data_IF_271842063104
#
_entry.id   IF_271842063104
#
_cell.length_a   1.000
_cell.length_b   1.000
_cell.length_c   1.000
_cell.angle_alpha   90.00
_cell.angle_beta   90.00
_cell.angle_gamma   90.00
#
_symmetry.space_group_name_H-M   'P 1'
#
loop_
_entity.id
_entity.type
_entity.pdbx_description
1 polymer ?
#
# COMPACT_ATOMS: atom_id res chain seq x y z
N UNK A 1 -4.51 -13.09 -19.91
CA UNK A 1 -4.62 -11.42 -19.61
C UNK A 1 -3.87 -11.25 -18.68
N UNK A 2 -2.91 -10.75 -19.28
CA UNK A 2 -0.80 -10.90 -18.78
C UNK A 2 -0.40 -10.07 -17.58
N UNK A 3 0.44 -10.68 -16.68
CA UNK A 3 1.28 -10.16 -16.28
C UNK A 3 1.59 -8.66 -16.64
N UNK A 4 1.58 -8.34 -17.65
CA UNK A 4 2.34 -6.77 -18.03
C UNK A 4 1.55 -5.36 -17.57
N UNK A 5 0.15 -5.61 -17.14
CA UNK A 5 -1.07 -4.47 -16.58
C UNK A 5 -0.45 -4.40 -15.16
N UNK A 6 0.29 -5.49 -14.33
CA UNK A 6 1.08 -4.21 -13.29
C UNK A 6 2.55 -4.05 -13.45
N UNK A 7 3.21 -4.13 -14.31
CA UNK A 7 4.63 -3.76 -14.46
C UNK A 7 4.49 -2.45 -15.01
N UNK A 8 3.49 -1.69 -15.48
CA UNK A 8 3.61 -0.47 -15.53
C UNK A 8 2.67 0.25 -14.29
N UNK A 9 2.08 -0.49 -13.42
CA UNK A 9 1.87 0.02 -12.24
C UNK A 9 2.97 -0.05 -11.23
N UNK A 10 3.61 -1.24 -11.21
CA UNK A 10 5.17 -1.43 -10.66
C UNK A 10 5.97 -0.31 -10.78
N UNK A 11 6.19 0.14 -12.63
CA UNK A 11 7.20 0.97 -12.63
C UNK A 11 6.81 2.51 -11.84
N UNK A 12 5.90 2.46 -11.62
CA UNK A 12 5.44 3.64 -10.83
C UNK A 12 6.40 3.60 -8.84
N UNK A 13 6.91 2.26 -8.70
CA UNK A 13 7.60 2.21 -7.17
C UNK A 13 8.82 1.53 -7.62
N UNK A 14 9.30 0.88 -8.38
CA UNK A 14 10.38 0.31 -8.69
C UNK A 14 11.92 1.10 -8.25
N UNK A 15 12.72 0.32 -7.53
CA UNK A 15 14.41 0.62 -7.77
C UNK A 15 14.93 1.23 -7.07
N UNK A 16 15.38 0.83 -5.96
CA UNK A 16 16.30 0.91 -4.91
C UNK A 16 17.65 -0.18 -4.64
N UNK A 17 18.73 0.27 -4.81
CA UNK A 17 20.09 0.03 -3.96
C UNK A 17 21.25 0.14 -5.05
N UNK A 18 22.26 0.82 -4.77
CA UNK A 18 23.36 0.49 -4.22
C UNK A 18 24.50 1.72 -3.55
N UNK A 19 24.83 2.25 -2.59
CA UNK A 19 25.95 2.56 -2.18
C UNK A 19 26.96 2.09 -1.52
N UNK A 20 27.65 0.89 -1.37
CA UNK A 20 28.43 0.71 -0.24
C UNK A 20 30.51 0.77 -0.21
N UNK A 21 30.82 1.46 0.54
CA UNK A 21 32.41 1.35 0.29
C UNK A 21 33.04 2.09 1.10
N UNK A 22 33.80 2.59 2.50
CA UNK A 22 35.03 1.47 2.61
C UNK A 22 35.63 1.23 4.15
N UNK A 23 35.58 -0.18 4.63
CA UNK A 23 37.00 0.30 5.61
C UNK A 23 36.98 0.06 6.72
N UNK A 24 38.00 -0.18 8.14
CA UNK A 24 37.36 -0.50 9.00
C UNK A 24 38.17 -0.38 10.66
N UNK A 25 37.96 -0.63 11.76
CA UNK A 25 38.58 -0.57 12.95
C UNK A 25 37.92 -1.48 13.65
N UNK A 26 38.80 -3.02 13.92
CA UNK A 26 38.52 -3.55 14.98
C UNK A 26 38.38 -3.91 16.38
N UNK A 27 37.86 -5.12 16.92
CA UNK A 27 38.88 -6.03 18.31
C UNK A 27 37.66 -6.89 18.59
N UNK A 28 38.53 -7.66 18.79
CA UNK A 28 37.53 -9.57 19.35
C UNK A 28 38.75 -9.66 21.21
N UNK A 29 38.37 -10.71 21.88
CA UNK A 29 36.77 -11.61 22.01
C UNK A 29 36.20 -11.29 23.52
N UNK A 30 35.79 -11.94 24.16
CA UNK A 30 35.50 -13.05 25.56
C UNK A 30 34.45 -14.45 25.10
N UNK A 31 34.93 -15.33 25.41
CA UNK A 31 34.13 -16.49 25.41
C UNK A 31 33.21 -16.74 26.88
N UNK A 32 32.44 -17.84 26.63
CA UNK A 32 31.98 -18.78 28.10
C UNK A 32 31.74 -19.90 26.95
N UNK A 33 31.47 -21.16 27.77
CA UNK A 33 31.68 -22.54 27.25
C UNK A 33 30.44 -22.95 28.49
N UNK A 34 29.07 -23.65 27.93
CA UNK A 34 28.78 -24.84 28.66
C UNK A 34 28.95 -26.58 27.67
N UNK A 35 29.15 -27.39 28.41
CA UNK A 35 29.03 -29.12 27.82
C UNK A 35 27.71 -29.73 28.12
N UNK A 36 27.33 -30.50 27.54
CA UNK A 36 26.35 -31.49 28.14
C UNK A 36 26.20 -32.67 27.32
N UNK A 37 26.57 -33.75 27.41
CA UNK A 37 27.01 -35.16 27.17
C UNK A 37 25.62 -36.16 27.54
N UNK A 38 24.86 -37.25 26.89
CA UNK A 38 25.23 -38.44 27.22
C UNK A 38 25.57 -39.56 26.05
N UNK A 39 26.10 -40.43 26.87
CA UNK A 39 26.10 -41.55 26.11
C UNK A 39 25.53 -42.77 26.88
N UNK A 40 24.96 -43.41 26.05
CA UNK A 40 24.55 -44.79 26.36
C UNK A 40 24.04 -45.72 25.42
N UNK A 41 24.81 -47.07 25.35
CA UNK A 41 25.07 -47.96 24.18
C UNK A 41 24.26 -49.18 24.78
N UNK A 42 23.53 -49.63 23.49
CA UNK A 42 22.91 -51.35 23.16
C UNK A 42 22.87 -52.38 24.49
N UNK A 43 22.24 -53.07 23.79
CA UNK A 43 22.26 -54.27 24.50
C UNK A 43 21.16 -55.18 22.75
N UNK A 44 21.81 -56.22 22.23
CA UNK A 44 20.86 -57.19 21.58
C UNK A 44 20.48 -58.35 21.85
N UNK A 45 19.46 -58.97 21.14
CA UNK A 45 19.21 -60.19 20.88
C UNK A 45 17.70 -60.77 21.26
N UNK A 46 16.82 -61.36 20.79
CA UNK A 46 17.20 -62.12 18.97
C UNK A 46 15.53 -63.04 18.90
N UNK A 47 15.01 -63.20 17.46
CA UNK A 47 14.12 -63.94 17.31
C UNK A 47 12.57 -63.71 17.35
N UNK A 48 11.26 -63.52 16.85
CA UNK A 48 10.33 -64.32 16.38
C UNK A 48 9.73 -63.83 14.78
N UNK A 49 9.94 -64.72 14.48
CA UNK A 49 8.71 -64.56 13.06
C UNK A 49 7.99 -64.75 13.10
N UNK A 50 6.26 -63.92 13.01
CA UNK A 50 5.12 -64.26 13.04
C UNK A 50 4.58 -63.52 11.68
N UNK A 51 3.99 -64.27 10.71
CA UNK A 51 3.25 -63.56 9.34
C UNK A 51 1.55 -62.85 9.97
N UNK A 52 1.24 -61.93 10.38
CA UNK A 52 -0.28 -61.71 10.82
C UNK A 52 -0.48 -60.78 9.46
N UNK A 53 -1.71 -61.00 8.75
CA UNK A 53 -2.21 -59.80 7.79
C UNK A 53 -2.13 -58.93 8.78
N UNK A 54 -1.86 -57.88 8.76
CA UNK A 54 -2.57 -56.46 9.11
C UNK A 54 -3.12 -56.03 8.11
N UNK A 55 -4.49 -55.66 8.11
CA UNK A 55 -5.01 -54.56 7.21
C UNK A 55 -3.95 -53.34 7.47
N UNK A 56 -4.02 -52.90 5.80
CA UNK A 56 -3.01 -51.68 5.64
C UNK A 56 -4.64 -51.04 5.90
N UNK A 57 -4.99 -50.62 6.81
CA UNK A 57 -5.61 -49.22 6.84
C UNK A 57 -4.80 -48.15 5.99
N UNK A 58 -4.97 -47.87 4.83
CA UNK A 58 -4.46 -46.49 4.25
C UNK A 58 -5.23 -45.41 4.80
N UNK A 59 -4.34 -44.47 6.06
CA UNK A 59 -4.73 -43.81 6.43
C UNK A 59 -4.31 -42.50 5.35
N UNK A 60 -5.45 -42.67 4.53
CA UNK A 60 -5.42 -41.17 3.55
C UNK A 60 -4.76 -40.08 5.05
N UNK A 61 -4.24 -39.92 5.24
CA UNK A 61 -3.57 -38.56 5.90
C UNK A 61 -4.61 -37.58 4.72
N UNK A 62 -5.60 -37.37 5.33
CA UNK A 62 -6.04 -36.21 4.68
C UNK A 62 -5.95 -34.72 4.76
N UNK A 63 -5.62 -34.51 3.27
CA UNK A 63 -4.26 -33.58 3.02
C UNK A 63 -4.91 -32.38 3.92
N UNK A 64 -4.27 -31.81 4.89
CA UNK A 64 -4.90 -30.63 6.01
C UNK A 64 -4.78 -29.60 4.67
N UNK A 65 -6.02 -29.04 4.69
CA UNK A 65 -5.85 -27.64 3.70
C UNK A 65 -5.38 -26.83 4.37
N UNK A 66 -4.52 -26.23 3.45
CA UNK A 66 -3.85 -24.85 4.10
C UNK A 66 -4.69 -23.62 4.35
N UNK A 67 -6.09 -23.86 3.96
CA UNK A 67 -7.13 -22.49 4.73
C UNK A 67 -7.04 -22.72 5.81
N UNK A 68 -7.08 -21.25 6.46
CA UNK A 68 -7.25 -20.57 7.96
C UNK A 68 -6.41 -19.52 7.96
N UNK A 69 -6.37 -19.30 9.41
CA UNK A 69 -5.81 -18.40 9.89
C UNK A 69 -4.39 -18.55 10.74
N UNK A 70 -2.84 -17.83 10.12
CA UNK A 70 -2.00 -17.90 10.41
C UNK A 70 -0.74 -16.98 10.89
N UNK A 71 -0.51 -17.46 11.90
CA UNK A 71 0.21 -16.11 12.67
C UNK A 71 1.75 -16.86 12.78
N UNK A 72 2.97 -15.59 13.06
CA UNK A 72 4.15 -15.79 12.94
C UNK A 72 5.15 -14.77 12.51
N UNK A 73 6.25 -14.89 12.09
CA UNK A 73 7.62 -14.17 12.12
C UNK A 73 8.07 -13.96 10.72
N UNK A 74 8.42 -13.12 10.08
CA UNK A 74 9.59 -12.88 9.03
C UNK A 74 10.90 -12.70 9.54
N UNK A 75 11.93 -13.01 9.04
CA UNK A 75 13.40 -12.49 10.20
C UNK A 75 14.42 -12.25 8.70
N UNK A 76 14.90 -11.27 8.49
CA UNK A 76 16.11 -10.72 7.75
C UNK A 76 16.86 -10.25 8.50
N UNK A 77 18.19 -10.90 8.31
CA UNK A 77 19.66 -10.32 9.18
C UNK A 77 19.35 -10.00 10.67
N UNK A 78 18.81 -11.07 11.12
CA UNK A 78 18.43 -11.38 12.70
C UNK A 78 16.94 -10.35 13.32
N UNK A 79 16.40 -9.64 12.06
CA UNK A 79 15.28 -8.90 13.13
C UNK A 79 14.18 -9.70 12.55
N UNK A 80 13.22 -9.63 13.43
CA UNK A 80 12.00 -9.94 13.35
C UNK A 80 11.09 -9.04 13.19
N UNK A 81 10.00 -9.22 12.06
CA UNK A 81 8.81 -8.86 11.55
C UNK A 81 7.47 -9.70 12.41
N UNK A 82 6.84 -9.68 13.14
CA UNK A 82 5.10 -10.12 13.15
C UNK A 82 4.24 -10.27 12.03
N UNK A 83 3.78 -10.96 11.49
CA UNK A 83 2.84 -11.24 10.49
C UNK A 83 1.66 -12.30 10.40
N UNK A 84 0.43 -11.82 10.00
CA UNK A 84 0.04 -12.82 9.78
C UNK A 84 -0.91 -13.11 8.60
N UNK A 85 -1.27 -14.61 7.93
CA UNK A 85 -1.87 -14.94 6.70
C UNK A 85 -3.42 -15.57 6.71
N UNK A 86 -4.04 -15.18 5.97
CA UNK A 86 -4.92 -16.06 5.85
C UNK A 86 -5.11 -16.09 4.55
N UNK A 87 -5.37 -18.28 4.81
CA UNK A 87 -5.64 -18.63 3.03
C UNK A 87 -7.29 -18.97 3.31
N UNK A 88 -7.92 -18.63 2.37
CA UNK A 88 -9.55 -18.51 2.02
C UNK A 88 -9.47 -19.73 0.62
N UNK A 89 -10.67 -20.22 -0.06
CA UNK A 89 -11.09 -21.12 -0.64
C UNK A 89 -12.27 -19.81 -1.10
N UNK A 90 -11.80 -19.01 -2.15
CA UNK A 90 -13.06 -18.51 -2.93
C UNK A 90 -13.02 -19.14 -4.55
N UNK A 91 -14.55 -19.59 -4.47
CA UNK A 91 -15.00 -20.21 -5.50
C UNK A 91 -14.19 -21.37 -6.34
N UNK A 92 -13.15 -22.06 -5.79
CA UNK A 92 -12.85 -23.07 -5.95
C UNK A 92 -11.20 -22.75 -6.28
N UNK A 93 -10.97 -21.61 -5.79
CA UNK A 93 -9.30 -20.95 -6.34
C UNK A 93 -8.43 -20.71 -5.09
N UNK A 94 -7.62 -21.03 -4.51
CA UNK A 94 -6.72 -20.52 -3.49
C UNK A 94 -6.91 -19.25 -3.26
N UNK A 95 -7.25 -18.58 -2.59
CA UNK A 95 -6.81 -16.71 -2.47
C UNK A 95 -6.04 -17.14 -0.79
N UNK A 96 -5.09 -15.64 -0.77
CA UNK A 96 -4.49 -15.45 0.32
C UNK A 96 -4.29 -13.96 0.63
N UNK A 97 -4.55 -13.29 1.78
CA UNK A 97 -3.67 -11.79 2.27
C UNK A 97 -2.52 -12.21 3.48
N UNK A 98 -2.21 -11.14 3.22
CA UNK A 98 -1.04 -10.64 4.19
C UNK A 98 -1.46 -9.29 5.44
N UNK A 99 -0.92 -9.75 6.42
CA UNK A 99 -1.38 -8.60 7.57
C UNK A 99 0.33 -8.43 8.14
N UNK A 100 0.39 -7.47 8.23
CA UNK A 100 1.84 -6.94 9.39
C UNK A 100 1.13 -5.55 10.27
N UNK A 101 0.73 -5.72 11.86
CA UNK A 101 0.34 -4.33 12.08
C UNK A 101 1.14 -3.21 12.27
N UNK A 102 2.62 -3.47 12.53
CA UNK A 102 3.54 -3.02 12.02
C UNK A 102 4.05 -2.14 11.19
N UNK A 103 3.96 -2.98 10.26
CA UNK A 103 3.92 -2.49 8.63
C UNK A 103 2.06 -1.56 8.30
N UNK A 104 1.48 -1.89 9.01
CA UNK A 104 0.14 -0.93 8.65
C UNK A 104 -0.65 -1.67 7.34
N UNK A 105 0.65 -3.15 6.83
CA UNK A 105 -0.39 -4.09 5.76
C UNK A 105 -1.78 -4.52 6.80
N UNK A 106 -3.21 -4.91 6.20
CA UNK A 106 -4.13 -5.23 6.96
C UNK A 106 -4.56 -5.69 5.53
N UNK A 107 -4.64 -6.97 5.32
CA UNK A 107 -5.57 -7.64 3.84
C UNK A 107 -4.65 -7.54 2.98
N UNK A 108 -4.21 -7.39 2.32
CA UNK A 108 -3.39 -7.66 1.15
C UNK A 108 -3.34 -8.61 0.66
N UNK A 109 -4.28 -8.43 -0.75
CA UNK A 109 -4.07 -9.75 -1.56
C UNK A 109 -2.63 -10.30 -1.97
N UNK A 110 -2.44 -11.26 -1.81
CA UNK A 110 -1.20 -12.39 -2.45
C UNK A 110 -1.61 -12.52 -3.68
N UNK A 111 -0.47 -12.29 -4.22
CA UNK A 111 -0.67 -12.82 -5.88
C UNK A 111 0.31 -14.79 -6.11
N UNK A 112 -0.03 -15.12 -7.30
CA UNK A 112 0.89 -16.68 -7.23
C UNK A 112 0.23 -17.50 -6.16
N UNK A 113 -1.15 -17.65 -5.39
CA UNK A 113 -0.93 -18.30 -4.52
C UNK A 113 -1.08 -19.82 -4.70
N UNK A 114 -0.17 -20.29 -4.45
CA UNK A 114 -0.45 -21.82 -4.76
C UNK A 114 0.54 -23.13 -3.68
N UNK A 115 -0.39 -23.89 -3.50
CA UNK A 115 -0.27 -25.04 -2.74
C UNK A 115 -0.49 -26.55 -3.28
N UNK A 116 1.04 -27.10 -3.47
CA UNK A 116 0.96 -28.64 -3.21
C UNK A 116 2.12 -29.30 -2.76
N UNK A 117 1.03 -30.24 -1.64
CA UNK A 117 2.07 -30.70 -0.55
C UNK A 117 3.22 -31.52 -0.98
N UNK A 118 4.82 -30.98 0.12
CA UNK A 118 4.73 -30.17 1.11
C UNK A 118 4.95 -29.00 0.61
N UNK A 119 4.63 -28.34 -0.65
CA UNK A 119 5.08 -27.02 -0.96
C UNK A 119 4.49 -26.16 -1.46
N UNK A 120 4.92 -24.99 -0.51
CA UNK A 120 3.72 -23.73 -0.95
C UNK A 120 4.70 -22.41 -1.11
N UNK A 121 4.08 -21.81 -2.09
CA UNK A 121 4.10 -20.50 -2.94
C UNK A 121 3.64 -19.22 -2.98
N UNK A 122 3.67 -18.21 -2.40
CA UNK A 122 2.73 -17.13 -2.61
C UNK A 122 4.04 -15.79 -3.03
N UNK A 123 3.43 -14.75 -3.19
CA UNK A 123 3.93 -13.21 -3.62
C UNK A 123 3.24 -12.13 -3.00
N UNK A 124 3.97 -11.20 -2.41
CA UNK A 124 3.58 -10.20 -1.75
C UNK A 124 3.88 -9.02 -2.74
N UNK A 125 2.85 -8.55 -3.38
CA UNK A 125 3.35 -7.37 -4.36
C UNK A 125 3.12 -5.99 -3.53
N UNK A 126 4.47 -5.84 -3.59
CA UNK A 126 4.59 -3.92 -3.20
C UNK A 126 4.56 -3.06 -4.53
N UNK A 127 4.49 -1.86 -4.09
CA UNK A 127 4.63 -0.58 -5.09
C UNK A 127 6.08 -0.46 -5.75
N UNK A 128 7.22 -1.20 -5.03
CA UNK A 128 8.52 -1.04 -5.16
C UNK A 128 9.45 -2.70 -5.75
N UNK A 129 8.79 -3.14 -5.26
CA UNK A 129 9.50 -4.58 -5.37
C UNK A 129 8.33 -5.76 -4.87
N UNK A 130 8.39 -7.02 -5.34
CA UNK A 130 8.33 -8.07 -4.97
C UNK A 130 8.59 -8.81 -3.88
N UNK A 131 7.73 -9.41 -2.68
CA UNK A 131 8.64 -10.26 -1.75
C UNK A 131 7.90 -12.14 -2.52
N UNK A 132 8.67 -12.59 -2.79
CA UNK A 132 8.36 -14.16 -3.27
C UNK A 132 8.74 -15.50 -2.36
N UNK A 133 7.49 -16.12 -1.54
CA UNK A 133 7.66 -16.65 -0.62
C UNK A 133 8.06 -18.07 -1.16
N UNK A 134 9.02 -18.97 -0.57
CA UNK A 134 8.67 -20.70 -1.30
C UNK A 134 9.01 -21.30 0.44
N UNK A 135 8.08 -22.06 0.59
CA UNK A 135 7.95 -22.44 1.86
C UNK A 135 7.78 -24.14 1.58
N UNK A 136 7.18 -24.83 3.44
CA UNK A 136 6.80 -26.16 2.99
C UNK A 136 5.59 -25.65 4.70
N UNK A 137 4.86 -27.11 3.73
CA UNK A 137 3.29 -26.75 4.84
C UNK A 137 3.75 -28.44 5.85
N UNK A 138 3.99 -28.25 7.10
CA UNK A 138 3.72 -29.35 7.47
C UNK A 138 2.29 -29.71 8.44
N UNK A 139 2.19 -29.91 9.57
CA UNK A 139 0.70 -30.34 10.15
C UNK A 139 0.08 -28.96 10.44
N UNK A 140 0.49 -28.13 10.90
CA UNK A 140 0.20 -26.83 11.40
C UNK A 140 1.36 -25.46 11.34
N UNK A 141 2.60 -26.18 10.54
CA UNK A 141 3.23 -25.20 10.55
C UNK A 141 3.68 -24.75 8.92
N UNK A 142 4.00 -23.55 8.50
CA UNK A 142 4.32 -23.00 7.28
C UNK A 142 5.30 -22.57 7.53
N UNK A 143 6.81 -22.39 6.93
CA UNK A 143 7.97 -22.42 7.20
C UNK A 143 9.04 -22.52 5.60
N UNK A 144 9.70 -21.58 5.49
CA UNK A 144 10.71 -21.40 4.12
C UNK A 144 11.54 -20.35 3.81
N UNK A 145 11.55 -19.75 3.03
CA UNK A 145 12.59 -18.68 2.59
C UNK A 145 11.81 -17.62 1.69
N UNK A 146 12.32 -16.43 1.89
CA UNK A 146 11.71 -15.74 1.12
C UNK A 146 12.87 -14.38 0.71
N UNK A 147 12.73 -14.32 -0.87
CA UNK A 147 13.29 -13.13 -1.23
C UNK A 147 12.73 -11.88 -1.63
N UNK A 148 13.30 -10.59 -2.12
CA UNK A 148 13.09 -9.43 -2.31
C UNK A 148 14.11 -8.65 -3.26
N UNK A 149 13.90 -8.35 -4.43
CA UNK A 149 15.19 -8.16 -4.83
C UNK A 149 16.49 -9.35 -4.65
N UNK A 150 17.52 -8.56 -4.31
CA UNK A 150 18.97 -9.63 -4.00
C UNK A 150 18.86 -9.68 -2.39
N UNK A 151 17.83 -9.16 -1.87
CA UNK A 151 17.46 -9.30 0.36
C UNK A 151 16.73 -10.64 0.37
N UNK A 152 17.21 -11.42 1.09
CA UNK A 152 16.42 -12.89 1.63
C UNK A 152 16.62 -12.95 2.74
N UNK A 153 15.35 -13.98 3.06
CA UNK A 153 15.23 -14.35 4.69
C UNK A 153 14.10 -15.08 5.32
N UNK A 154 14.17 -15.60 6.20
CA UNK A 154 12.89 -16.59 6.29
C UNK A 154 11.71 -16.50 6.76
N UNK A 155 10.69 -17.13 6.98
CA UNK A 155 9.42 -16.99 7.23
C UNK A 155 9.19 -18.55 8.08
N UNK A 156 8.32 -18.05 9.55
CA UNK A 156 7.37 -19.50 10.06
C UNK A 156 6.22 -18.96 10.67
N UNK A 157 5.25 -19.66 10.12
CA UNK A 157 3.91 -19.12 10.23
C UNK A 157 3.20 -20.60 10.89
N UNK A 158 2.50 -20.14 11.91
CA UNK A 158 1.60 -21.57 12.76
C UNK A 158 0.50 -21.42 12.41
N UNK A 159 -0.30 -22.50 12.24
CA UNK A 159 -1.97 -21.91 12.12
C UNK A 159 -2.55 -21.90 13.55
N UNK A 160 -3.61 -20.88 13.91
CA UNK A 160 -3.89 -20.15 14.92
C UNK A 160 -5.46 -20.11 15.06
N UNK A 161 -6.56 -20.32 15.67
CA UNK A 161 -7.96 -19.66 15.45
C UNK A 161 -7.35 -18.23 15.63
N UNK A 162 -8.26 -17.39 14.59
CA UNK A 162 -8.42 -15.73 14.52
C UNK A 162 -9.37 -15.32 15.73
N UNK A 163 -8.59 -14.07 16.12
CA UNK A 163 -9.52 -13.71 17.10
C UNK A 163 -10.47 -12.90 16.31
N UNK A 164 -11.93 -12.93 16.81
CA UNK A 164 -12.71 -12.01 15.95
C UNK A 164 -12.12 -10.45 16.06
N UNK A 165 -12.71 -9.89 15.53
CA UNK A 165 -12.16 -8.19 15.34
C UNK A 165 -13.20 -7.43 16.76
N UNK A 166 -12.78 -6.93 17.11
CA UNK A 166 -13.60 -6.26 18.39
C UNK A 166 -14.49 -5.08 17.46
N UNK A 167 -14.60 -5.07 16.15
CA UNK A 167 -15.69 -3.83 15.79
C UNK A 167 -16.59 -5.22 14.37
N UNK A 168 -18.08 -4.45 14.41
CA UNK A 168 -18.62 -4.99 13.41
C UNK A 168 -18.05 -4.56 11.93
N UNK A 169 -18.24 -5.99 10.61
CA UNK A 169 -18.07 -5.00 9.32
C UNK A 169 -18.98 -6.02 8.46
N UNK A 170 -19.42 -4.97 7.55
CA UNK A 170 -20.87 -5.35 6.53
C UNK A 170 -20.43 -5.99 5.22
N UNK A 171 -20.29 -6.13 4.54
CA UNK A 171 -19.56 -6.38 2.57
C UNK A 171 -21.06 -5.41 2.29
N UNK A 172 -20.72 -4.83 1.21
CA UNK A 172 -21.58 -3.15 1.26
C UNK A 172 -21.39 -3.27 -0.68
N UNK A 173 -22.73 -2.85 -1.20
CA UNK A 173 -22.02 -2.09 -2.59
C UNK A 173 -23.11 -0.99 -2.40
N UNK A 174 -22.54 -0.03 -3.65
CA UNK A 174 -23.08 1.30 -4.07
C UNK A 174 -22.69 1.19 -5.41
N UNK A 175 -23.96 2.30 -5.67
CA UNK A 175 -23.62 2.54 -7.27
C UNK A 175 -23.15 4.66 -7.71
N UNK A 176 -22.49 4.46 -8.35
CA UNK A 176 -22.39 5.83 -8.99
C UNK A 176 -22.37 5.77 -10.79
N UNK A 177 -23.90 5.76 -10.86
CA UNK A 177 -24.03 5.90 -12.43
C UNK A 177 -24.68 4.30 -12.57
N UNK A 178 -23.43 4.13 -13.87
CA UNK A 178 -23.74 2.46 -14.54
C UNK A 178 -22.60 1.67 -13.25
N UNK A 179 -21.53 2.63 -12.77
CA UNK A 179 -19.99 2.07 -11.94
C UNK A 179 -21.21 1.21 -10.58
N UNK A 180 -21.27 0.06 -10.33
CA UNK A 180 -21.41 -0.49 -9.10
C UNK A 180 -19.88 -0.52 -7.99
N UNK A 181 -19.81 -0.08 -7.04
CA UNK A 181 -18.75 -0.24 -6.49
C UNK A 181 -18.84 -1.49 -4.87
N UNK A 182 -17.85 -2.00 -5.10
CA UNK A 182 -17.83 -3.02 -3.80
C UNK A 182 -17.03 -2.75 -2.68
N UNK A 183 -17.76 -2.32 -1.60
CA UNK A 183 -17.04 -2.06 -0.21
C UNK A 183 -17.25 -2.78 1.07
N UNK A 184 -16.45 -2.59 2.05
CA UNK A 184 -16.58 -2.94 3.50
C UNK A 184 -17.40 -1.60 4.48
N UNK A 185 -18.22 -1.72 5.37
CA UNK A 185 -18.51 -0.70 5.99
C UNK A 185 -18.16 -1.50 7.24
N UNK A 186 -17.32 -0.53 7.86
CA UNK A 186 -16.61 -1.08 9.59
C UNK A 186 -17.24 0.06 10.34
N UNK A 187 -18.03 -0.77 11.47
CA UNK A 187 -18.73 -0.56 12.35
C UNK A 187 -18.35 -0.06 13.94
N UNK A 188 -18.41 0.87 14.78
CA UNK A 188 -18.09 0.11 16.08
C UNK A 188 -18.62 -0.42 16.56
N UNK A 189 -18.09 -1.15 17.70
CA UNK A 189 -19.59 -1.90 19.01
C UNK A 189 -20.43 -1.37 19.45
N UNK A 190 -19.70 -0.10 19.63
CA UNK A 190 -20.90 1.01 20.48
C UNK A 190 -22.10 1.06 19.97
N UNK A 191 -23.01 1.77 20.66
CA UNK A 191 -24.11 2.42 20.01
C UNK A 191 -24.20 3.81 19.45
N UNK A 192 -24.61 3.54 18.28
CA UNK A 192 -24.58 5.32 17.41
C UNK A 192 -25.11 5.68 17.78
N UNK A 193 -25.74 7.08 16.78
CA UNK A 193 -24.78 7.08 15.22
C UNK A 193 -23.66 7.65 15.31
N UNK A 194 -23.07 7.10 14.85
CA UNK A 194 -21.08 7.22 14.52
C UNK A 194 -21.01 8.48 13.63
N UNK A 195 -20.01 8.90 13.95
CA UNK A 195 -19.03 9.94 12.91
C UNK A 195 -18.49 8.93 11.89
N UNK A 196 -18.58 9.23 11.01
CA UNK A 196 -17.91 7.85 9.45
C UNK A 196 -16.74 8.59 8.48
N UNK A 197 -16.24 8.03 8.25
CA UNK A 197 -15.15 8.38 6.98
C UNK A 197 -15.06 7.56 6.10
N UNK A 198 -14.85 8.10 4.70
CA UNK A 198 -14.86 7.63 3.72
C UNK A 198 -13.73 7.64 2.97
N UNK A 199 -12.62 6.28 2.48
CA UNK A 199 -11.33 6.34 2.60
C UNK A 199 -11.29 6.07 0.84
N UNK A 200 -10.27 7.21 0.17
CA UNK A 200 -10.01 7.67 -0.80
C UNK A 200 -8.52 6.63 -1.19
N UNK A 201 -8.06 5.91 -2.32
CA UNK A 201 -7.44 5.13 -2.63
C UNK A 201 -5.97 6.18 -3.20
N UNK A 202 -5.00 5.66 -3.08
CA UNK A 202 -3.81 6.39 -3.65
C UNK A 202 -4.09 6.08 -5.53
N UNK A 203 -2.73 5.96 -6.28
CA UNK A 203 -2.62 5.94 -7.76
C UNK A 203 -2.67 4.39 -8.19
N UNK A 204 -3.04 4.25 -9.43
CA UNK A 204 -3.09 3.24 -9.95
C UNK A 204 -4.17 1.93 -9.27
N UNK A 205 -3.93 0.67 -9.17
CA UNK A 205 -4.99 -0.44 -9.31
C UNK A 205 -5.12 -0.43 -8.13
N UNK A 206 -5.33 0.02 -6.88
CA UNK A 206 -5.97 -0.13 -5.09
C UNK A 206 -6.84 -0.58 -4.89
N UNK A 207 -7.72 -1.40 -4.56
CA UNK A 207 -8.61 -1.76 -3.63
C UNK A 207 -8.77 -1.68 -2.04
N UNK A 208 -9.59 -2.33 -1.55
CA UNK A 208 -10.23 -1.19 -0.14
C UNK A 208 -8.96 -1.74 0.63
N UNK A 209 -8.36 -2.56 0.23
CA UNK A 209 -7.16 -2.86 1.76
C UNK A 209 -6.41 -1.33 2.02
N UNK A 210 -6.00 -0.85 1.25
CA UNK A 210 -5.11 0.32 0.81
C UNK A 210 -5.37 1.53 1.69
N UNK A 211 -7.00 1.64 2.66
CA UNK A 211 -7.36 2.33 3.39
C UNK A 211 -7.60 1.52 4.81
N UNK A 212 -7.38 -0.21 4.78
CA UNK A 212 -7.67 -0.53 5.59
C UNK A 212 -7.14 -0.83 7.15
N UNK A 213 -6.10 -1.07 7.33
CA UNK A 213 -5.17 -0.18 8.51
C UNK A 213 -5.99 0.75 9.37
N UNK A 214 -6.62 1.72 8.57
CA UNK A 214 -6.51 3.71 9.43
C UNK A 214 -8.15 2.94 9.53
N UNK A 215 -9.00 2.55 8.54
CA UNK A 215 -10.16 2.43 9.01
C UNK A 215 -10.35 1.56 10.15
N UNK A 216 -9.70 0.55 10.07
CA UNK A 216 -9.96 -0.46 11.76
C UNK A 216 -9.32 0.04 12.66
N UNK A 217 -8.46 0.59 12.31
CA UNK A 217 -7.68 1.75 14.05
C UNK A 217 -8.98 2.53 14.21
N UNK A 218 -9.63 3.50 12.84
CA UNK A 218 -10.22 4.35 13.58
C UNK A 218 -12.01 3.52 13.86
N UNK A 219 -12.50 2.58 13.56
CA UNK A 219 -13.50 1.67 14.15
C UNK A 219 -13.31 1.83 15.30
N UNK A 220 -11.87 0.80 15.37
CA UNK A 220 -12.15 0.95 17.44
C UNK A 220 -11.76 2.29 18.65
N UNK A 221 -11.76 2.97 17.72
CA UNK A 221 -11.87 4.29 18.53
C UNK A 221 -13.59 5.13 18.33
N UNK A 222 -14.58 4.47 17.63
CA UNK A 222 -15.49 5.60 17.95
C UNK A 222 -16.30 5.97 16.27
N UNK A 223 -15.27 5.58 15.48
CA UNK A 223 -15.14 6.28 14.29
C UNK A 223 -15.44 5.20 12.86
N UNK A 224 -16.85 5.36 12.56
CA UNK A 224 -17.32 4.13 11.12
C UNK A 224 -16.03 4.70 10.00
N UNK A 225 -16.00 3.64 9.40
CA UNK A 225 -14.87 3.95 8.38
C UNK A 225 -15.91 2.80 6.87
N UNK A 226 -15.92 3.52 5.42
CA UNK A 226 -16.30 2.61 4.48
C UNK A 226 -15.19 2.77 3.95
N UNK A 227 -14.38 1.68 3.30
CA UNK A 227 -13.95 1.04 2.36
C UNK A 227 -14.31 0.60 1.41
N UNK A 228 -13.35 0.65 -0.15
CA UNK A 228 -13.92 0.03 -1.04
C UNK A 228 -13.13 -0.25 -1.92
N UNK A 229 -13.74 -0.98 -2.85
CA UNK A 229 -12.39 -1.26 -4.17
C UNK A 229 -12.63 -0.58 -4.87
N UNK A 230 -11.42 0.71 -5.79
CA UNK A 230 -11.54 1.28 -6.86
C UNK A 230 -12.65 1.06 -7.99
N UNK A 231 -13.08 1.57 -8.29
CA UNK A 231 -13.78 1.34 -9.77
C UNK A 231 -12.55 0.55 -10.98
N UNK A 232 -13.49 -0.53 -11.52
CA UNK A 232 -12.58 -1.34 -12.33
C UNK A 232 -11.51 -2.29 -11.15
N UNK A 233 -11.67 -2.56 -9.45
CA UNK A 233 -10.67 -3.00 -8.77
C UNK A 233 -11.64 -3.70 -8.32
N UNK A 234 -10.80 -5.13 -8.13
CA UNK A 234 -11.69 -6.13 -7.25
C UNK A 234 -12.79 -6.91 -7.61
N UNK A 235 -14.20 -6.08 -7.01
CA UNK A 235 -15.20 -6.83 -7.12
C UNK A 235 -16.26 -5.52 -7.90
N UNK A 236 -15.41 -4.52 -7.83
CA UNK A 236 -16.13 -3.15 -8.48
C UNK A 236 -15.78 -3.28 -9.27
N UNK A 237 -17.21 -2.73 -10.45
CA UNK A 237 -17.21 -2.70 -12.29
C UNK A 237 -16.36 -1.24 -12.45
N UNK A 238 -16.41 -1.17 -14.06
CA UNK A 238 -16.06 -0.12 -14.26
C UNK A 238 -14.55 -0.31 -14.93
N UNK A 239 -14.06 0.70 -15.06
CA UNK A 239 -12.35 0.90 -15.79
C UNK A 239 -11.54 2.23 -15.15
N UNK A 240 -10.67 2.09 -14.43
CA UNK A 240 -10.10 3.30 -13.53
C UNK A 240 -8.77 3.81 -15.02
N UNK A 241 -8.25 2.98 -15.73
CA UNK A 241 -7.29 3.62 -16.86
C UNK A 241 -8.51 4.25 -17.53
N UNK A 242 -9.26 4.22 -17.56
CA UNK A 242 -10.34 5.39 -18.44
C UNK A 242 -11.56 6.35 -17.65
N UNK A 243 -11.37 6.63 -16.68
CA UNK A 243 -11.58 7.40 -15.68
C UNK A 243 -10.96 8.35 -15.51
N UNK A 244 -11.21 9.39 -14.93
CA UNK A 244 -10.64 11.05 -14.42
C UNK A 244 -10.66 11.17 -13.10
N UNK A 245 -10.35 12.28 -12.39
CA UNK A 245 -10.78 12.86 -10.89
C UNK A 245 -12.10 13.05 -10.60
N UNK A 246 -12.89 13.53 -12.07
CA UNK A 246 -14.25 13.50 -11.46
C UNK A 246 -14.89 12.38 -11.10
N UNK A 247 -14.76 10.86 -12.15
CA UNK A 247 -15.28 9.86 -12.03
C UNK A 247 -14.98 9.62 -10.53
N UNK A 248 -13.87 9.58 -10.10
CA UNK A 248 -13.06 9.48 -8.65
C UNK A 248 -13.90 9.65 -7.63
N UNK A 249 -14.12 11.08 -7.69
CA UNK A 249 -14.70 12.12 -6.82
C UNK A 249 -16.31 11.72 -6.68
N UNK A 250 -16.69 11.40 -7.71
CA UNK A 250 -18.16 10.92 -7.71
C UNK A 250 -18.42 9.41 -7.32
N UNK A 251 -17.50 8.69 -6.96
CA UNK A 251 -17.39 7.34 -6.40
C UNK A 251 -17.66 7.53 -5.23
N UNK A 252 -16.30 8.64 -4.54
CA UNK A 252 -16.33 8.95 -2.85
C UNK A 252 -17.79 9.44 -2.42
N UNK A 253 -18.38 10.36 -3.55
CA UNK A 253 -19.44 11.22 -3.17
C UNK A 253 -20.57 10.18 -2.67
N UNK A 254 -20.87 9.00 -4.31
CA UNK A 254 -21.83 7.94 -4.32
C UNK A 254 -21.62 7.00 -2.69
N UNK A 255 -20.52 6.85 -1.99
CA UNK A 255 -20.32 6.66 -0.38
C UNK A 255 -20.53 7.01 0.01
N UNK A 256 -20.73 8.66 0.41
CA UNK A 256 -21.31 9.27 1.06
C UNK A 256 -22.67 9.36 1.67
N UNK A 257 -23.25 9.85 0.09
CA UNK A 257 -24.62 8.46 0.14
C UNK A 257 -25.03 7.91 0.77
N UNK A 258 -24.62 6.42 0.47
CA UNK A 258 -24.96 5.72 1.05
C UNK A 258 -24.38 5.82 2.42
N UNK A 259 -23.43 6.08 2.94
CA UNK A 259 -23.38 6.09 4.47
C UNK A 259 -24.35 6.75 5.39
N UNK A 260 -25.00 7.96 4.60
CA UNK A 260 -25.75 8.93 5.19
C UNK A 260 -27.27 8.00 5.32
N UNK A 261 -27.68 6.92 4.63
CA UNK A 261 -29.18 5.78 4.80
C UNK A 261 -28.68 5.22 5.56
N UNK A 262 -27.54 5.08 6.51
CA UNK A 262 -27.09 4.05 7.06
C UNK A 262 -27.58 4.74 9.10
N UNK A 263 -28.44 3.96 9.28
CA UNK A 263 -28.86 4.38 11.05
C UNK A 263 -28.03 4.42 12.24
N UNK A 264 -26.93 4.30 11.45
CA UNK A 264 -25.67 3.61 12.71
C UNK A 264 -24.82 4.82 12.15
N UNK A 265 -25.21 5.84 11.47
CA UNK A 265 -24.35 6.69 10.73
C UNK A 265 -24.89 8.42 11.00
N UNK A 266 -24.20 9.11 11.81
CA UNK A 266 -24.40 10.17 11.52
C UNK A 266 -24.58 11.38 10.65
N UNK A 267 -25.53 11.53 9.91
CA UNK A 267 -25.09 12.06 8.29
C UNK A 267 -24.59 13.18 7.91
N UNK A 268 -24.44 14.41 9.22
CA UNK A 268 -23.51 15.40 9.19
C UNK A 268 -22.34 15.39 9.81
N UNK A 269 -21.82 13.96 10.15
CA UNK A 269 -20.16 13.73 10.42
C UNK A 269 -19.70 12.78 9.60
N UNK A 270 -19.79 13.06 8.24
CA UNK A 270 -19.14 12.22 7.21
C UNK A 270 -18.29 12.85 6.68
N UNK A 271 -16.89 12.25 7.01
CA UNK A 271 -15.47 12.77 6.41
C UNK A 271 -14.79 11.98 5.36
N UNK A 272 -13.87 12.58 5.22
CA UNK A 272 -13.35 11.90 4.08
C UNK A 272 -11.45 11.79 4.45
N UNK A 273 -11.14 10.52 4.27
CA UNK A 273 -9.59 10.73 4.50
C UNK A 273 -9.55 9.64 2.76
N UNK A 274 -8.18 10.61 2.07
CA UNK A 274 -7.40 10.03 1.19
C UNK A 274 -6.13 10.43 1.07
N UNK A 275 -5.22 9.47 0.07
CA UNK A 275 -4.22 9.47 0.20
C UNK A 275 -3.29 9.56 -1.10
N UNK A 276 -2.53 10.18 -1.05
CA UNK A 276 -1.91 10.86 -2.65
C UNK A 276 -2.88 11.04 -3.58
N UNK A 277 -3.02 10.45 -4.80
CA UNK A 277 -4.18 10.61 -5.73
C UNK A 277 -5.69 11.01 -4.93
N UNK A 278 -5.71 10.64 -3.77
CA UNK A 278 -6.97 10.85 -3.07
C UNK A 278 -6.86 11.87 -2.18
N UNK A 279 -5.47 12.44 -1.80
CA UNK A 279 -5.30 13.75 -1.07
C UNK A 279 -5.53 14.75 -2.20
N UNK A 280 -5.33 14.09 -3.47
CA UNK A 280 -5.69 15.38 -4.33
C UNK A 280 -7.10 15.48 -4.84
N UNK A 281 -7.70 14.53 -4.60
CA UNK A 281 -8.89 14.53 -4.84
C UNK A 281 -10.35 14.78 -4.04
N UNK A 282 -9.44 15.02 -2.39
CA UNK A 282 -10.67 15.21 -1.53
C UNK A 282 -11.49 16.90 -1.97
N UNK A 283 -10.26 17.79 -2.31
CA UNK A 283 -10.73 18.57 -2.33
C UNK A 283 -11.67 19.10 -3.21
N UNK A 284 -11.93 18.61 -4.35
CA UNK A 284 -12.83 18.27 -5.41
C UNK A 284 -14.06 17.54 -5.10
N UNK A 285 -13.85 16.82 -4.28
CA UNK A 285 -14.93 16.56 -3.73
C UNK A 285 -15.91 17.12 -2.94
N UNK A 286 -15.25 17.80 -1.79
CA UNK A 286 -16.41 19.20 -0.90
C UNK A 286 -16.48 20.02 -1.61
N UNK A 287 -15.76 20.46 -2.69
CA UNK A 287 -15.70 21.57 -3.46
C UNK A 287 -17.20 21.31 -4.08
N UNK A 288 -17.73 20.10 -4.36
CA UNK A 288 -18.89 19.48 -5.07
C UNK A 288 -20.32 19.00 -4.14
N UNK A 289 -19.94 18.55 -3.14
CA UNK A 289 -20.70 18.20 -1.70
C UNK A 289 -20.70 18.74 -0.78
N UNK A 290 -21.67 19.24 -0.19
CA UNK A 290 -22.17 20.14 1.29
C UNK A 290 -22.37 18.89 2.27
N UNK A 291 -22.45 17.70 2.13
CA UNK A 291 -22.29 16.92 2.69
C UNK A 291 -21.05 15.78 3.68
N UNK A 292 -20.08 17.16 2.90
CA UNK A 292 -18.63 16.07 3.31
C UNK A 292 -18.42 17.40 4.60
N UNK A 293 -18.55 16.81 6.19
CA UNK A 293 -17.93 17.62 7.03
C UNK A 293 -16.75 17.46 7.71
N UNK A 294 -15.76 17.25 6.84
CA UNK A 294 -14.56 17.25 6.67
C UNK A 294 -13.38 16.47 6.35
N UNK A 295 -12.18 17.18 6.57
CA UNK A 295 -11.13 16.42 5.25
C UNK A 295 -9.85 16.11 5.74
N UNK A 296 -9.62 14.55 5.33
CA UNK A 296 -7.59 14.86 5.77
C UNK A 296 -7.02 14.44 4.53
N UNK A 297 -6.67 14.99 3.92
CA UNK A 297 -5.37 14.39 2.77
C UNK A 297 -4.17 14.36 3.44
N UNK A 298 -3.54 13.06 3.12
CA UNK A 298 -2.06 12.62 3.34
C UNK A 298 -1.67 12.25 2.04
N UNK A 299 -0.79 13.33 1.82
CA UNK A 299 0.52 13.08 0.73
C UNK A 299 -0.03 13.34 -0.94
N UNK A 300 -0.86 14.60 -0.67
CA UNK A 300 -1.65 15.32 -1.64
C UNK A 300 -1.35 15.93 -2.21
N UNK A 301 -0.96 16.23 -4.47
CA UNK A 301 -0.11 17.64 -4.75
C UNK A 301 -0.61 18.48 -4.90
N UNK A 302 -0.81 19.49 -4.57
CA UNK A 302 -1.58 21.06 -4.58
C UNK A 302 -0.66 21.87 -5.87
N UNK A 303 0.14 21.54 -6.88
CA UNK A 303 0.60 21.69 -8.10
C UNK A 303 -0.12 21.08 -9.48
N UNK A 304 -0.53 21.50 -10.30
CA UNK A 304 -0.65 20.66 -11.53
C UNK A 304 -0.02 19.31 -12.01
N UNK A 305 -0.74 18.24 -11.85
CA UNK A 305 -0.65 17.13 -12.07
C UNK A 305 0.93 16.68 -12.73
N UNK A 306 1.32 17.34 -13.94
CA UNK A 306 2.35 17.17 -14.45
C UNK A 306 3.27 18.11 -14.02
N UNK A 307 2.69 19.16 -13.19
CA UNK A 307 5.00 19.76 -12.25
C UNK A 307 5.10 18.86 -11.17
N UNK A 308 3.98 18.05 -10.72
CA UNK A 308 4.18 16.88 -9.60
C UNK A 308 4.93 15.69 -10.24
N UNK A 309 4.87 15.38 -11.40
CA UNK A 309 5.09 14.72 -12.10
C UNK A 309 6.86 14.47 -12.56
N UNK A 310 6.83 15.69 -13.12
CA UNK A 310 8.00 16.16 -13.41
C UNK A 310 9.17 16.05 -11.78
N UNK A 311 8.50 16.72 -11.29
CA UNK A 311 9.54 16.64 -9.63
C UNK A 311 9.88 15.28 -9.08
N UNK A 312 8.55 14.61 -9.08
CA UNK A 312 8.67 13.03 -8.48
C UNK A 312 9.53 12.03 -9.13
N UNK A 313 9.82 12.08 -10.65
CA UNK A 313 10.85 11.18 -11.53
C UNK A 313 12.07 12.12 -10.91
N UNK A 314 12.34 13.25 -11.20
CA UNK A 314 13.76 14.35 -10.75
C UNK A 314 13.76 13.61 -9.60
N UNK A 315 13.04 13.71 -8.69
CA UNK A 315 13.59 13.34 -7.16
C UNK A 315 13.92 12.05 -7.19
N UNK A 316 13.14 11.36 -7.88
CA UNK A 316 13.49 9.23 -7.57
C UNK A 316 14.83 9.22 -8.47
N UNK A 317 14.91 9.88 -9.54
CA UNK A 317 16.51 9.48 -10.42
C UNK A 317 18.22 9.71 -9.59
N UNK A 318 17.39 11.66 -8.55
CA UNK A 318 18.64 11.77 -7.59
C UNK A 318 19.05 11.27 -6.45
N UNK A 319 17.76 10.44 -6.15
CA UNK A 319 17.65 9.04 -4.81
C UNK A 319 18.76 8.33 -4.96
N UNK A 320 18.45 8.09 -6.58
CA UNK A 320 19.38 6.43 -6.86
C UNK A 320 20.79 7.54 -7.39
N UNK A 321 21.85 8.43 -7.11
CA UNK A 321 22.58 9.12 -7.58
C UNK A 321 22.82 9.51 -8.85
N UNK A 322 21.77 9.77 -9.67
CA UNK A 322 22.22 10.75 -10.68
C UNK A 322 22.21 12.23 -10.46
N UNK A 323 23.46 12.31 -10.78
CA UNK A 323 23.74 14.37 -10.56
C UNK A 323 24.38 15.09 -11.39
N UNK A 324 24.58 16.30 -11.24
CA UNK A 324 25.81 17.07 -12.20
C UNK A 324 24.57 17.19 -13.83
N UNK A 325 25.60 16.84 -14.62
CA UNK A 325 25.20 16.87 -15.98
C UNK A 325 23.77 16.03 -16.58
N UNK A 326 24.70 14.93 -16.17
CA UNK A 326 23.27 13.47 -16.05
C UNK A 326 22.08 14.18 -15.94
N UNK A 327 21.84 14.46 -14.60
CA UNK A 327 20.80 14.55 -14.33
C UNK A 327 19.99 15.82 -14.95
N UNK A 328 20.70 16.65 -15.35
CA UNK A 328 20.06 17.94 -16.11
C UNK A 328 20.03 17.63 -17.41
N UNK A 329 20.58 16.51 -17.97
CA UNK A 329 20.26 15.59 -19.15
C UNK A 329 18.27 14.98 -18.92
N UNK A 330 18.50 14.52 -17.75
CA UNK A 330 17.58 13.61 -17.77
C UNK A 330 16.19 14.30 -17.89
N UNK A 331 16.68 15.77 -17.06
CA UNK A 331 15.43 16.68 -16.08
C UNK A 331 14.47 17.43 -17.28
N UNK A 332 15.50 17.33 -18.65
CA UNK A 332 14.94 17.75 -20.03
C UNK A 332 14.28 17.07 -20.84
N UNK A 333 14.76 15.82 -20.42
CA UNK A 333 14.03 14.24 -21.30
C UNK A 333 12.61 14.14 -20.63
N UNK A 334 12.89 14.17 -19.20
CA UNK A 334 11.59 14.17 -18.28
C UNK A 334 10.52 15.39 -18.66
N UNK A 335 10.82 16.01 -18.67
CA UNK A 335 10.00 17.41 -19.66
C UNK A 335 9.43 17.23 -20.67
N UNK A 336 10.12 16.54 -21.69
CA UNK A 336 9.64 16.27 -23.11
C UNK A 336 8.73 14.82 -22.90
N UNK A 337 8.70 14.07 -21.79
CA UNK A 337 7.96 12.87 -21.52
C UNK A 337 6.55 13.39 -21.21
N UNK A 338 6.87 14.08 -20.40
CA UNK A 338 5.69 14.67 -19.63
C UNK A 338 4.84 15.44 -20.55
N UNK A 339 5.47 16.58 -21.68
CA UNK A 339 5.11 16.97 -22.54
C UNK A 339 3.99 16.83 -23.21
N UNK A 340 4.65 15.27 -24.15
CA UNK A 340 4.20 14.26 -24.82
C UNK A 340 2.89 13.46 -24.08
N UNK A 341 3.03 12.97 -23.03
CA UNK A 341 1.74 13.01 -22.26
C UNK A 341 0.47 13.95 -21.73
N UNK A 342 1.11 14.96 -21.42
CA UNK A 342 -0.38 16.22 -21.51
C UNK A 342 -0.45 16.29 -22.41
N UNK A 343 0.07 16.82 -23.94
CA UNK A 343 -0.13 16.92 -24.97
C UNK A 343 -0.50 16.22 -26.30
N UNK A 344 -0.18 15.37 -25.98
CA UNK A 344 -0.05 13.99 -27.55
C UNK A 344 0.52 14.55 -28.70
N UNK A 345 1.81 16.02 -28.56
CA UNK A 345 2.31 16.18 -29.48
C UNK A 345 3.35 16.25 -29.45
N UNK A 346 4.95 16.49 -30.34
CA UNK A 346 5.77 16.39 -30.60
C UNK A 346 6.57 15.03 -30.47
N UNK A 347 5.81 14.42 -30.20
CA UNK A 347 6.21 12.79 -30.75
C UNK A 347 7.90 12.76 -31.09
N UNK A 348 7.75 13.24 -32.79
CA UNK A 348 9.08 13.30 -33.41
C UNK A 348 10.43 13.39 -32.51
N UNK A 349 10.04 14.71 -31.74
CA UNK A 349 11.15 15.11 -31.02
C UNK A 349 11.59 14.30 -29.83
N UNK A 350 10.40 13.92 -29.08
CA UNK A 350 10.35 12.68 -28.29
C UNK A 350 11.25 11.31 -28.47
N UNK A 351 10.52 11.25 -29.72
CA UNK A 351 11.26 9.47 -30.33
C UNK A 351 13.12 10.00 -30.75
N UNK A 352 13.33 10.91 -31.27
CA UNK A 352 14.69 11.49 -31.35
C UNK A 352 15.56 11.68 -29.81
N UNK A 353 14.76 12.14 -28.91
CA UNK A 353 15.31 12.38 -27.56
C UNK A 353 15.67 10.82 -26.77
N UNK A 354 14.56 9.76 -27.51
CA UNK A 354 14.34 8.67 -26.75
C UNK A 354 16.12 7.73 -27.24
N UNK A 355 15.84 7.86 -28.54
CA UNK A 355 17.06 7.13 -29.60
C UNK A 355 18.84 7.58 -28.61
N UNK A 356 18.18 8.90 -28.53
CA UNK A 356 20.07 9.34 -27.66
C UNK A 356 20.11 8.69 -26.13
N UNK A 357 19.09 8.97 -25.70
CA UNK A 357 18.96 8.76 -24.14
C UNK A 357 19.57 7.20 -24.05
N UNK A 358 19.15 6.19 -24.83
CA UNK A 358 18.48 4.76 -24.47
C UNK A 358 19.83 4.82 -23.82
N UNK A 359 21.06 4.42 -24.06
CA UNK A 359 21.99 4.02 -23.12
C UNK A 359 22.32 5.29 -21.92
N UNK A 360 21.91 5.89 -21.66
CA UNK A 360 22.23 6.81 -20.33
C UNK A 360 22.18 6.21 -19.34
N UNK A 361 22.62 5.97 -18.26
CA UNK A 361 22.59 5.42 -16.60
C UNK A 361 21.07 5.81 -16.35
N UNK A 362 20.14 6.62 -16.27
CA UNK A 362 19.02 7.53 -15.70
C UNK A 362 17.93 6.62 -16.45
N UNK A 363 17.85 6.36 -17.86
CA UNK A 363 16.99 6.11 -19.23
C UNK A 363 16.26 5.20 -18.80
N UNK A 364 16.43 3.80 -18.20
CA UNK A 364 15.85 2.84 -17.55
C UNK A 364 15.40 2.78 -16.07
N UNK A 365 15.58 3.99 -15.40
CA UNK A 365 14.80 4.50 -14.63
C UNK A 365 13.63 5.25 -14.54
N UNK A 366 13.66 5.53 -15.85
CA UNK A 366 12.33 6.31 -16.17
C UNK A 366 11.27 5.35 -16.21
N UNK A 367 10.98 4.70 -16.93
CA UNK A 367 9.97 3.21 -17.49
C UNK A 367 9.40 3.89 -18.34
N UNK A 368 10.10 4.61 -19.36
CA UNK A 368 9.34 5.41 -20.45
C UNK A 368 8.32 4.47 -21.20
N UNK A 369 6.79 4.81 -21.14
CA UNK A 369 5.77 3.31 -21.69
C UNK A 369 6.27 3.54 -23.14
N UNK A 370 5.67 2.29 -23.89
CA UNK A 370 5.66 2.03 -24.90
C UNK A 370 4.71 3.30 -25.59
N UNK A 371 4.79 3.77 -27.05
CA UNK A 371 4.16 4.53 -27.75
C UNK A 371 2.82 3.93 -27.66
N UNK A 372 2.47 2.70 -27.81
CA UNK A 372 0.91 2.53 -27.80
C UNK A 372 0.19 2.08 -26.63
N UNK A 373 0.75 2.31 -25.64
CA UNK A 373 0.59 2.79 -24.28
C UNK A 373 -0.68 2.97 -23.92
N UNK A 374 -1.92 2.61 -23.10
CA UNK A 374 -3.17 3.19 -22.99
C UNK A 374 -2.87 4.83 -21.81
N UNK A 375 -1.37 4.48 -20.96
CA UNK A 375 -0.93 5.22 -20.31
C UNK A 375 -1.40 6.55 -20.87
N UNK A 376 -0.08 6.88 -21.93
CA UNK A 376 -0.74 8.56 -22.43
C UNK A 376 -1.64 8.60 -22.99
N UNK A 377 -2.93 7.91 -22.70
CA UNK A 377 -4.77 8.82 -23.32
C UNK A 377 -4.85 8.98 -21.75
N UNK A 378 -4.52 7.93 -20.60
CA UNK A 378 -4.86 8.40 -19.49
C UNK A 378 -4.35 9.46 -18.46
N UNK A 379 -2.96 9.69 -18.88
CA UNK A 379 -1.93 10.92 -18.17
C UNK A 379 -2.50 12.17 -18.73
N UNK A 380 -2.92 12.03 -20.01
CA UNK A 380 -3.23 13.22 -20.91
C UNK A 380 -4.96 13.74 -20.21
N UNK A 381 -5.22 12.56 -19.70
CA UNK A 381 -6.94 13.13 -19.05
C UNK A 381 -6.38 13.62 -17.63
N UNK A 382 -5.50 13.71 -16.71
CA UNK A 382 -5.51 14.14 -15.66
C UNK A 382 -4.32 15.19 -15.37
N UNK A 383 -3.19 14.64 -16.20
CA UNK A 383 -2.19 15.97 -16.13
C UNK A 383 -2.30 17.50 -16.02
N UNK A 384 -3.15 18.00 -16.46
CA UNK A 384 -3.58 19.65 -16.45
C UNK A 384 -4.42 19.52 -14.76
N UNK A 385 -4.85 18.54 -14.04
CA UNK A 385 -5.54 19.23 -12.86
C UNK A 385 -4.56 19.73 -11.69
N UNK A 386 -5.24 20.01 -11.09
CA UNK A 386 -4.73 21.23 -10.37
C UNK A 386 -5.47 20.81 -8.43
N UNK A 387 -5.53 20.44 -8.06
CA UNK A 387 -5.74 20.38 -6.69
C UNK A 387 -6.06 21.47 -5.82
N UNK A 388 -5.02 22.67 -6.08
CA UNK A 388 -5.14 24.12 -5.45
C UNK A 388 -6.57 24.87 -5.88
N UNK A 389 -7.01 24.52 -7.31
CA UNK A 389 -8.19 25.06 -7.48
C UNK A 389 -9.67 24.74 -6.73
N UNK A 390 -9.82 23.63 -6.26
CA UNK A 390 -10.59 22.70 -5.36
C UNK A 390 -10.10 23.30 -3.63
N UNK A 391 -8.85 23.48 -3.77
CA UNK A 391 -9.31 24.13 -1.82
C UNK A 391 -8.96 25.50 -1.76
N UNK A 392 -8.98 26.13 -3.19
CA UNK A 392 -9.79 27.40 -2.64
C UNK A 392 -11.76 27.75 -2.64
N UNK A 393 -12.09 26.26 -2.39
CA UNK A 393 -13.60 25.91 -2.43
C UNK A 393 -14.15 25.71 -0.87
N UNK A 394 -12.76 25.14 -0.39
CA UNK A 394 -13.06 24.17 0.56
C UNK A 394 -13.48 25.04 2.09
N UNK A 395 -14.58 24.86 2.53
CA UNK A 395 -14.91 25.84 3.43
C UNK A 395 -15.19 24.57 4.86
N UNK A 396 -14.84 23.76 4.79
CA UNK A 396 -14.95 22.17 6.49
C UNK A 396 -13.37 22.43 6.72
N UNK A 397 -13.76 21.62 7.53
CA UNK A 397 -12.34 21.43 8.33
C UNK A 397 -11.55 20.96 7.92
N UNK A 398 -10.10 20.74 7.77
CA UNK A 398 -8.95 19.96 7.28
C UNK A 398 -7.94 19.98 7.93
N UNK A 399 -7.15 18.82 7.67
CA UNK A 399 -6.36 18.49 7.94
C UNK A 399 -5.06 17.71 7.07
N UNK A 400 -3.84 18.26 6.32
CA UNK A 400 -3.30 17.83 5.33
C UNK A 400 -1.84 17.64 6.36
N UNK A 401 -1.31 16.27 5.34
CA UNK A 401 -0.33 15.30 5.84
C UNK A 401 1.47 14.82 4.93
N UNK A 402 2.22 15.07 5.45
CA UNK A 402 3.26 14.97 4.20
C UNK A 402 4.38 14.26 5.49
N UNK A 403 4.89 13.28 4.53
CA UNK A 403 6.03 13.09 5.37
C UNK A 403 7.72 14.09 4.53
N UNK A 404 8.44 13.85 5.72
CA UNK A 404 9.35 14.82 5.12
C UNK A 404 10.14 14.15 4.16
N UNK A 405 10.51 12.90 3.76
CA UNK A 405 11.42 12.50 2.79
C UNK A 405 10.51 11.85 1.57
N UNK A 406 9.30 12.63 1.47
CA UNK A 406 8.62 11.91 0.25
C UNK A 406 9.06 12.69 -0.98
N UNK A 407 9.04 11.63 -1.60
CA UNK A 407 10.51 11.75 -2.82
C UNK A 407 9.30 12.51 -4.14
N UNK A 408 7.90 12.20 -3.95
CA UNK A 408 6.24 12.23 -4.99
C UNK A 408 6.25 13.63 -5.26
N UNK A 409 5.90 14.34 -3.61
CA UNK A 409 5.10 15.38 -3.68
C UNK A 409 6.06 16.78 -3.72
N UNK A 410 6.01 17.79 -4.17
CA UNK A 410 7.11 19.19 -4.04
C UNK A 410 6.00 19.66 -2.42
N UNK A 411 6.73 19.46 -1.21
CA UNK A 411 6.23 19.39 -0.51
C UNK A 411 5.98 21.22 0.07
N UNK A 412 7.01 21.78 0.24
CA UNK A 412 7.22 22.96 0.34
C UNK A 412 6.17 23.83 -0.76
N UNK A 413 6.09 23.56 -2.08
CA UNK A 413 5.35 24.60 -2.77
C UNK A 413 3.80 23.96 -2.77
N UNK A 414 3.69 22.68 -2.56
CA UNK A 414 2.23 21.94 -2.52
C UNK A 414 1.53 22.99 -1.20
N UNK A 415 2.53 22.85 0.03
CA UNK A 415 2.07 23.41 1.18
C UNK A 415 1.60 25.08 1.04
N UNK A 416 2.51 25.76 0.24
CA UNK A 416 2.22 27.22 0.01
C UNK A 416 1.05 27.36 -0.89
N UNK A 417 0.82 26.54 -1.96
CA UNK A 417 -0.54 26.41 -2.55
C UNK A 417 -1.46 26.49 -1.63
N UNK A 418 -1.61 25.21 -1.12
CA UNK A 418 -3.10 25.01 -0.05
C UNK A 418 -3.38 26.10 0.82
N UNK A 419 -2.04 26.63 1.24
CA UNK A 419 -2.02 27.50 2.43
C UNK A 419 -3.32 28.89 1.79
N UNK A 420 -2.10 28.89 0.76
CA UNK A 420 -3.37 30.94 -0.20
C UNK A 420 -3.82 30.04 -0.62
N UNK A 421 -4.56 29.18 -1.13
CA UNK A 421 -6.41 28.54 -1.03
C UNK A 421 -7.08 28.38 -0.43
N UNK A 422 -6.74 27.89 0.63
CA UNK A 422 -7.94 28.20 1.94
C UNK A 422 -7.47 29.70 2.63
N UNK A 423 -7.06 30.22 2.63
CA UNK A 423 -6.84 31.84 2.71
C UNK A 423 -8.07 32.26 2.16
N UNK A 424 -8.38 32.10 0.51
CA UNK A 424 -8.73 32.94 -0.56
C UNK A 424 -10.26 32.01 -0.45
N UNK A 425 -10.44 30.83 -0.12
CA UNK A 425 -11.71 30.15 0.53
C UNK A 425 -12.17 30.68 2.27
N UNK A 426 -11.76 31.48 2.74
CA UNK A 426 -11.52 32.22 3.68
C UNK A 426 -11.61 30.87 4.96
N UNK A 427 -11.20 29.86 4.68
CA UNK A 427 -10.88 28.70 5.63
C UNK A 427 -9.95 28.71 6.90
N UNK A 428 -10.15 29.14 8.17
CA UNK A 428 -9.40 29.20 9.25
C UNK A 428 -9.14 27.91 10.07
N UNK A 429 -9.90 26.95 9.39
CA UNK A 429 -9.88 25.71 10.28
C UNK A 429 -9.26 24.69 9.51
N UNK A 430 -7.98 24.97 9.95
CA UNK A 430 -6.92 23.64 8.74
C UNK A 430 -5.54 23.54 9.48
N UNK A 431 -4.88 22.48 9.39
CA UNK A 431 -4.05 21.90 10.30
C UNK A 431 -2.98 21.13 8.84
N UNK A 432 -1.74 21.61 9.00
CA UNK A 432 -0.71 21.11 7.76
C UNK A 432 0.28 20.52 8.92
N UNK A 433 0.63 19.38 8.37
CA UNK A 433 2.08 19.06 9.20
C UNK A 433 2.37 18.32 8.45
N UNK A 434 4.25 18.08 9.10
CA UNK A 434 5.15 17.09 8.07
C UNK A 434 5.74 16.40 9.13
N UNK A 435 5.54 15.15 8.80
CA UNK A 435 6.27 14.12 10.10
C UNK A 435 7.61 13.46 9.43
N UNK A 436 9.02 13.90 10.64
CA UNK A 436 10.11 13.76 10.35
C UNK A 436 10.26 12.76 9.95
N UNK A 437 11.51 12.27 8.97
CA UNK A 437 11.76 11.37 7.86
C UNK A 437 11.20 10.36 7.59
N UNK A 438 9.25 10.53 7.58
CA UNK A 438 8.76 9.65 7.26
C UNK A 438 8.59 10.13 5.89
N UNK A 439 8.35 8.75 4.90
CA UNK A 439 8.14 8.63 2.87
C UNK A 439 6.91 9.44 2.87
N UNK A 440 6.30 9.11 1.40
CA UNK A 440 5.62 9.24 0.99
C UNK A 440 3.60 8.41 1.64
N UNK A 441 4.37 7.07 2.30
CA UNK A 441 3.31 6.38 2.81
C UNK A 441 3.33 6.27 4.38
N UNK A 442 4.34 7.79 4.91
CA UNK A 442 3.94 7.78 6.29
C UNK A 442 5.07 6.90 6.96
N UNK A 443 5.63 5.88 6.25
CA UNK A 443 6.74 4.42 6.91
C UNK A 443 8.08 5.57 6.87
N UNK A 444 8.91 5.25 7.97
CA UNK A 444 10.01 5.62 8.05
C UNK A 444 10.90 4.10 7.92
N UNK A 445 12.07 4.55 6.98
CA UNK A 445 12.80 3.67 6.45
C UNK A 445 14.30 3.48 7.41
N UNK A 446 14.53 2.38 7.68
CA UNK A 446 15.66 1.67 8.40
C UNK A 446 17.24 2.80 8.14
N UNK A 447 18.05 3.31 9.00
CA UNK A 447 19.11 4.16 8.40
C UNK A 447 20.24 3.38 7.84
N UNK A 448 20.63 3.84 6.93
CA UNK A 448 21.70 3.71 5.73
C UNK A 448 23.24 3.20 6.70
N UNK A 449 24.18 2.07 6.99
CA UNK A 449 25.10 2.51 7.67
C UNK A 449 24.51 1.75 9.21
N UNK A 450 23.61 1.35 9.40
CA UNK A 450 23.09 0.95 10.81
C UNK A 450 22.60 -0.69 10.82
N UNK A 451 22.54 -1.84 11.72
CA UNK A 451 22.12 -3.21 11.51
C UNK A 451 20.48 -3.00 11.12
N UNK A 452 20.23 -3.76 10.21
CA UNK A 452 18.62 -4.09 9.25
C UNK A 452 17.75 -3.77 10.36
N UNK A 453 16.74 -3.39 10.48
CA UNK A 453 15.61 -3.36 10.94
C UNK A 453 14.28 -3.34 9.74
N UNK A 454 13.17 -4.01 10.24
CA UNK A 454 12.12 -3.47 9.17
C UNK A 454 11.81 -1.75 9.43
N UNK A 455 11.18 -1.71 8.31
CA UNK A 455 10.51 0.02 8.33
C UNK A 455 9.30 0.20 9.06
N UNK A 456 8.89 0.93 9.73
CA UNK A 456 7.41 1.46 10.83
C UNK A 456 7.46 2.63 10.25
N UNK A 457 5.71 2.51 11.02
CA UNK A 457 4.77 3.92 10.31
C UNK A 457 6.07 4.91 11.43
N UNK A 458 5.15 6.05 11.32
CA UNK A 458 6.01 7.49 11.36
C UNK A 458 4.79 7.09 12.73
N UNK A 459 5.55 7.55 14.07
CA UNK A 459 4.88 7.13 15.58
C UNK A 459 3.87 8.32 16.12
N UNK A 460 2.91 7.60 16.05
CA UNK A 460 1.56 8.77 17.01
C UNK A 460 0.76 8.65 15.65
N UNK A 461 0.97 8.53 14.40
CA UNK A 461 0.57 9.06 13.00
C UNK A 461 -1.20 8.50 13.52
N UNK A 462 -1.77 7.14 13.56
CA UNK A 462 -2.87 7.02 13.76
C UNK A 462 -3.84 8.02 15.16
N UNK A 463 -3.07 7.84 16.19
CA UNK A 463 -3.68 8.33 17.55
C UNK A 463 -3.83 10.03 16.74
N UNK A 464 -2.88 10.66 16.16
CA UNK A 464 -3.24 11.79 15.80
C UNK A 464 -4.53 11.96 14.99
N UNK A 465 -4.61 11.34 14.21
CA UNK A 465 -6.18 11.51 13.17
C UNK A 465 -6.77 11.35 14.12
N UNK A 466 -6.76 10.20 14.49
CA UNK A 466 -8.25 10.30 15.29
C UNK A 466 -8.79 10.66 16.23
N UNK A 467 -7.81 11.18 17.40
CA UNK A 467 -7.77 12.87 17.80
C UNK A 467 -8.44 13.60 17.30
N UNK A 468 -7.64 14.12 15.83
CA UNK A 468 -8.23 15.62 15.87
C UNK A 468 -9.50 15.47 15.28
N UNK A 469 -10.28 14.10 14.40
CA UNK A 469 -11.74 13.99 14.62
C UNK A 469 -12.37 14.27 15.43
N UNK A 470 -11.92 13.33 16.23
CA UNK A 470 -12.42 13.45 17.56
C UNK A 470 -12.70 14.95 18.36
N UNK A 471 -12.00 15.92 18.44
CA UNK A 471 -11.91 17.00 18.68
C UNK A 471 -12.99 17.76 18.19
N UNK A 472 -13.21 17.67 17.04
CA UNK A 472 -14.47 18.34 15.59
C UNK A 472 -16.22 17.88 15.95
N UNK A 473 -15.46 16.15 16.04
CA UNK A 473 -16.79 15.57 15.54
C UNK A 473 -17.17 14.81 16.71
N UNK A 474 -17.31 15.55 18.20
CA UNK A 474 -17.86 14.69 19.37
C UNK A 474 -19.48 15.32 19.37
#
# INVERSE_FOLDING_TARGET
MSFRDNELAAAEGALIHAAASTQPFGFSPNRYFIIWDPTMRKHNSILALAFLLGLVVSTSATQKSIEGHWEGVMVREGAELPVSLDFTNESGRLAASFNSPTQRAMGIPLRNVSYTTPKVHFELVGDATTIIFDGELTIDTVAGQFREGDDRGTFSIRRVKAKPPTFKQEEVSFRNGDVTLSGTLLLPSTEGPHPAVVFLHGSGSEGRYAGRFLAEYFTRHGIAALIYDKRGVGKSTGDWKRSDFNDLAGDAIAGIHFLQQRKEINPRKIGIYGHSQGGMIAPLIASRSKDVAFIIGGAGSAVPVYESEVNSLTNQIRAKGISGNELAEAIEFIKMEVNVSRTGQSWELFDAATEKARNAKWYPMLHVPAKDSWWWAFARRIYDYNAADYWAQVSVPVLVIYGERDLYVPIAQTISNIDRALAKAKNADYTILVLPRASHAFNIEPESGQPFEWWHMAPGFPDLLTAWINQRMK
#
